data_IF_035197119781
#
_entry.id   IF_035197119781
#
_cell.length_a   1.000
_cell.length_b   1.000
_cell.length_c   1.000
_cell.angle_alpha   90.00
_cell.angle_beta   90.00
_cell.angle_gamma   90.00
#
_symmetry.space_group_name_H-M   'P 1'
#
loop_
_entity.id
_entity.type
_entity.pdbx_description
1 polymer ?
#
# COMPACT_ATOMS: atom_id res chain seq x y z
N UNK A 1 1.12 17.94 -5.30
CA UNK A 1 -0.12 17.10 -5.11
C UNK A 1 -0.03 16.58 -4.00
N UNK A 2 -1.24 16.22 -3.51
CA UNK A 2 -1.96 15.97 -1.85
C UNK A 2 -2.09 14.57 -1.81
N UNK A 3 -1.56 13.49 -1.16
CA UNK A 3 -2.40 12.28 -1.32
C UNK A 3 -3.29 12.03 -0.77
N UNK A 4 -4.14 12.98 0.23
CA UNK A 4 -5.12 13.08 0.75
C UNK A 4 -6.51 12.96 -0.46
N UNK A 5 -5.92 13.91 -1.21
CA UNK A 5 -7.24 14.15 -2.19
C UNK A 5 -7.21 13.03 -3.43
N UNK A 6 -5.97 12.64 -3.77
CA UNK A 6 -5.78 11.46 -5.02
C UNK A 6 -4.68 10.34 -5.14
N UNK A 7 -4.37 9.30 -5.42
CA UNK A 7 -3.43 8.18 -5.04
C UNK A 7 -2.20 8.55 -6.27
N UNK A 8 -1.44 7.68 -6.68
CA UNK A 8 0.00 7.76 -7.34
C UNK A 8 -1.09 7.98 -8.93
N UNK A 9 -1.84 7.00 -8.91
CA UNK A 9 -2.56 6.92 -10.44
C UNK A 9 -2.92 8.55 -10.63
N UNK A 10 -4.36 9.14 -9.89
CA UNK A 10 -4.58 10.74 -9.96
C UNK A 10 -3.70 11.23 -10.21
N UNK A 11 -2.47 11.23 -9.51
CA UNK A 11 -1.39 12.17 -9.47
C UNK A 11 -0.58 12.05 -11.37
N UNK A 12 -0.66 10.80 -11.44
CA UNK A 12 0.35 10.74 -12.60
C UNK A 12 -1.08 11.14 -14.21
N UNK A 13 -1.85 10.89 -13.59
CA UNK A 13 -3.16 10.98 -15.13
C UNK A 13 -3.33 13.03 -14.74
N UNK A 14 -3.36 13.26 -13.64
CA UNK A 14 -2.92 14.80 -13.86
C UNK A 14 -1.83 15.24 -14.43
N UNK A 15 -0.72 14.63 -14.28
CA UNK A 15 0.39 15.05 -14.95
C UNK A 15 0.22 15.46 -16.50
N UNK A 16 -0.06 13.73 -16.78
CA UNK A 16 0.15 13.87 -18.24
C UNK A 16 -1.37 14.93 -18.68
N UNK A 17 -2.67 15.40 -18.07
CA UNK A 17 -3.21 16.08 -18.57
C UNK A 17 -3.00 17.23 -18.81
N UNK A 18 -2.01 17.67 -17.63
CA UNK A 18 -1.27 18.90 -17.81
C UNK A 18 0.14 19.24 -18.99
N UNK A 19 0.82 17.68 -19.43
CA UNK A 19 1.27 17.85 -20.39
C UNK A 19 0.63 17.89 -21.98
N UNK A 20 -0.38 17.39 -22.14
CA UNK A 20 -1.48 17.24 -23.42
C UNK A 20 -1.84 19.22 -23.46
N UNK A 21 -2.26 19.40 -21.98
CA UNK A 21 -2.96 21.16 -22.06
C UNK A 21 -1.57 21.66 -22.60
N UNK A 22 -0.38 21.85 -22.21
CA UNK A 22 0.68 22.82 -22.45
C UNK A 22 1.29 22.52 -23.73
N UNK A 23 0.89 20.99 -24.62
CA UNK A 23 0.83 21.09 -26.03
C UNK A 23 -0.36 21.64 -26.98
N UNK A 24 -1.09 22.02 -26.26
CA UNK A 24 -2.52 22.51 -27.09
C UNK A 24 -3.44 21.72 -27.40
N UNK A 25 -3.52 20.31 -27.08
CA UNK A 25 -4.55 19.49 -27.40
C UNK A 25 -5.49 19.92 -26.91
N UNK A 26 -6.79 20.23 -28.36
CA UNK A 26 -8.21 20.40 -27.46
C UNK A 26 -9.06 19.87 -26.79
N UNK A 27 -8.91 18.35 -26.64
CA UNK A 27 -9.38 17.66 -25.71
C UNK A 27 -8.73 16.62 -25.46
N UNK A 28 -8.22 16.40 -23.76
CA UNK A 28 -7.71 15.28 -22.74
C UNK A 28 -8.06 13.97 -23.42
N UNK A 29 -7.05 13.33 -23.26
CA UNK A 29 -6.96 11.65 -23.82
C UNK A 29 -8.21 10.65 -22.66
N UNK A 30 -8.08 11.43 -21.56
CA UNK A 30 -8.79 10.91 -20.52
C UNK A 30 -9.19 11.99 -19.70
N UNK A 31 -10.11 12.64 -19.66
CA UNK A 31 -11.02 13.44 -18.74
C UNK A 31 -11.37 13.18 -17.35
N UNK A 32 -10.57 13.87 -16.24
CA UNK A 32 -11.10 12.98 -14.86
C UNK A 32 -12.40 13.37 -14.79
N UNK A 33 -12.43 12.36 -14.39
CA UNK A 33 -14.06 11.95 -13.45
C UNK A 33 -14.10 12.76 -11.35
N UNK A 34 -14.43 13.49 -11.33
CA UNK A 34 -14.54 14.07 -9.98
C UNK A 34 -15.52 13.86 -8.96
N UNK A 35 -16.13 13.01 -9.92
CA UNK A 35 -17.28 12.89 -8.21
C UNK A 35 -17.38 11.66 -7.73
N UNK A 36 -16.38 12.24 -6.29
CA UNK A 36 -16.15 11.41 -5.56
C UNK A 36 -17.23 9.94 -4.68
N UNK A 37 -18.76 10.62 -4.66
CA UNK A 37 -19.66 10.06 -4.23
C UNK A 37 -20.32 8.60 -4.64
N UNK A 38 -19.29 7.96 -5.89
CA UNK A 38 -19.05 6.60 -6.27
C UNK A 38 -18.52 6.00 -5.06
N UNK A 39 -18.09 6.44 -4.19
CA UNK A 39 -17.14 5.89 -3.06
C UNK A 39 -17.81 6.28 -2.00
N UNK A 40 -18.87 6.65 -1.89
CA UNK A 40 -19.52 6.56 -0.89
C UNK A 40 -19.95 5.19 0.20
N UNK A 41 -19.93 5.13 1.67
CA UNK A 41 -20.01 4.09 2.36
C UNK A 41 -21.58 3.68 2.29
N UNK A 42 -22.26 2.61 2.40
CA UNK A 42 -23.32 2.55 2.20
C UNK A 42 -24.46 2.78 3.40
N UNK A 43 -25.48 2.76 3.28
CA UNK A 43 -26.39 3.11 4.24
C UNK A 43 -27.13 1.92 4.28
N UNK A 44 -27.56 1.44 5.66
CA UNK A 44 -26.74 1.52 6.67
C UNK A 44 -25.06 0.74 6.24
N UNK A 45 -24.11 1.15 6.83
CA UNK A 45 -22.50 0.50 6.50
C UNK A 45 -22.23 -0.81 7.37
N UNK A 46 -21.92 -1.58 6.78
CA UNK A 46 -21.41 -2.75 7.30
C UNK A 46 -20.23 -3.13 7.82
N UNK A 47 -20.55 -3.32 9.36
CA UNK A 47 -19.06 -3.27 9.93
C UNK A 47 -18.05 -4.22 9.80
N UNK A 48 -18.23 -5.35 9.26
CA UNK A 48 -17.70 -6.36 9.02
C UNK A 48 -16.11 -6.37 8.44
N UNK A 49 -15.36 -5.89 8.71
CA UNK A 49 -14.19 -6.01 7.94
C UNK A 49 -13.20 -6.11 8.92
N UNK A 50 -12.20 -7.18 8.80
CA UNK A 50 -11.25 -7.99 10.08
C UNK A 50 -9.99 -7.11 9.05
N UNK A 51 -9.60 -6.03 9.73
CA UNK A 51 -8.47 -5.42 9.56
C UNK A 51 -6.67 -5.87 9.94
N UNK A 52 -6.75 -6.76 9.50
CA UNK A 52 -5.45 -7.02 9.37
C UNK A 52 -4.49 -6.67 8.86
N UNK A 53 -4.25 -4.84 8.18
CA UNK A 53 -3.66 -4.11 7.93
C UNK A 53 -2.88 -3.21 9.05
N UNK A 54 -4.08 -3.03 9.94
CA UNK A 54 -3.37 -2.05 10.93
C UNK A 54 -2.85 -3.39 12.48
N UNK A 55 -3.14 -4.42 12.30
CA UNK A 55 -2.79 -5.42 13.13
C UNK A 55 -1.38 -5.30 13.68
N UNK A 56 -1.09 -5.13 14.92
CA UNK A 56 0.22 -5.48 15.59
C UNK A 56 0.83 -6.41 15.81
N UNK A 57 2.24 -6.64 15.36
CA UNK A 57 3.00 -7.64 15.06
C UNK A 57 3.72 -7.64 16.43
N UNK A 58 3.82 -8.17 16.98
CA UNK A 58 4.95 -8.67 18.32
C UNK A 58 6.29 -8.53 18.19
N UNK A 59 7.30 -7.30 18.39
CA UNK A 59 8.48 -6.58 18.26
C UNK A 59 9.16 -7.87 18.95
N UNK A 60 9.60 -9.31 18.36
CA UNK A 60 10.22 -10.17 19.32
C UNK A 60 11.98 -10.18 18.48
N UNK A 61 12.28 -9.18 17.58
CA UNK A 61 13.98 -8.69 17.28
C UNK A 61 14.18 -7.11 17.58
N UNK A 62 13.79 -6.78 18.43
CA UNK A 62 13.95 -5.64 19.08
C UNK A 62 13.76 -4.46 17.36
N UNK A 63 13.62 -4.64 16.62
CA UNK A 63 13.49 -4.04 15.50
C UNK A 63 13.41 -2.43 16.09
N UNK A 64 12.25 -1.92 16.99
CA UNK A 64 11.90 -0.50 17.06
C UNK A 64 13.64 0.00 17.55
N UNK A 65 14.38 -0.79 18.53
CA UNK A 65 15.77 -0.13 18.55
C UNK A 65 16.85 -0.13 17.92
N UNK A 66 16.98 -0.93 17.10
CA UNK A 66 17.85 -1.22 15.57
C UNK A 66 17.23 0.25 14.65
N UNK A 67 15.79 0.33 14.37
CA UNK A 67 15.91 1.82 13.67
C UNK A 67 16.12 2.57 14.48
N UNK A 68 16.01 2.82 15.71
CA UNK A 68 16.18 4.24 17.15
C UNK A 68 17.56 4.36 16.95
N UNK A 69 18.61 3.63 16.37
CA UNK A 69 20.27 3.49 16.71
C UNK A 69 20.60 3.70 15.07
N UNK A 70 20.17 3.46 14.10
CA UNK A 70 20.97 3.66 12.82
C UNK A 70 19.97 4.53 12.19
N UNK A 71 20.56 5.73 11.41
CA UNK A 71 20.37 6.76 10.28
C UNK A 71 19.59 5.42 9.06
N UNK A 72 18.50 5.83 8.79
CA UNK A 72 17.96 5.44 7.55
C UNK A 72 18.58 5.72 6.31
N UNK A 73 19.40 5.05 5.47
CA UNK A 73 19.70 5.60 4.34
C UNK A 73 18.47 5.14 3.41
N UNK A 74 18.14 6.56 2.39
CA UNK A 74 17.71 6.19 0.91
C UNK A 74 18.44 5.64 0.03
N UNK A 75 17.88 4.85 -0.57
CA UNK A 75 18.73 4.52 -2.12
C UNK A 75 17.92 4.06 -3.05
N UNK A 76 17.89 4.06 -3.98
CA UNK A 76 17.30 3.62 -5.57
C UNK A 76 17.99 2.67 -6.23
N UNK A 77 17.48 1.65 -6.46
CA UNK A 77 18.02 0.24 -7.41
C UNK A 77 17.08 0.02 -8.37
N UNK A 78 17.84 0.07 -9.68
CA UNK A 78 17.39 -0.12 -10.49
C UNK A 78 17.31 -1.52 -11.14
N UNK A 79 16.32 -1.71 -11.80
CA UNK A 79 15.89 -3.42 -11.97
C UNK A 79 15.41 -3.21 -13.90
N UNK A 80 16.47 -3.79 -14.43
CA UNK A 80 16.17 -3.41 -15.80
C UNK A 80 15.64 -4.54 -16.73
N UNK A 81 14.93 -4.65 -17.83
CA UNK A 81 13.95 -6.10 -17.87
C UNK A 81 14.49 -7.25 -17.83
N UNK A 82 15.83 -7.19 -18.25
CA UNK A 82 16.27 -8.63 -18.12
C UNK A 82 16.54 -9.18 -16.37
N UNK A 83 16.80 -8.36 -15.45
CA UNK A 83 16.81 -8.53 -14.32
C UNK A 83 15.21 -8.84 -13.89
N UNK A 84 14.02 -8.04 -14.52
CA UNK A 84 12.99 -8.60 -13.96
C UNK A 84 12.48 -9.77 -14.64
N UNK A 85 12.83 -10.13 -15.63
CA UNK A 85 12.47 -11.58 -16.40
C UNK A 85 13.19 -12.90 -15.14
N UNK A 86 14.42 -12.61 -15.09
CA UNK A 86 15.36 -13.26 -13.87
C UNK A 86 14.58 -13.55 -12.53
N UNK A 87 14.18 -12.33 -11.97
CA UNK A 87 13.32 -12.18 -11.07
C UNK A 87 12.31 -12.94 -11.08
N UNK A 88 11.15 -12.67 -12.07
CA UNK A 88 10.24 -13.75 -11.74
C UNK A 88 10.16 -15.11 -12.34
N UNK A 89 11.42 -15.38 -13.02
CA UNK A 89 12.00 -17.13 -13.36
C UNK A 89 12.41 -17.64 -11.77
N UNK A 90 12.89 -17.08 -10.61
CA UNK A 90 13.46 -16.96 -9.51
C UNK A 90 11.80 -17.46 -8.88
N UNK A 91 10.53 -16.68 -8.84
CA UNK A 91 9.64 -17.17 -8.64
C UNK A 91 8.23 -18.18 -8.91
N UNK A 92 8.69 -19.01 -10.04
CA UNK A 92 8.20 -19.77 -10.81
C UNK A 92 9.13 -21.14 -10.68
N UNK A 93 10.70 -20.68 -10.60
CA UNK A 93 11.62 -21.98 -10.75
C UNK A 93 11.23 -22.99 -10.04
N UNK A 94 10.63 -23.56 -9.22
CA UNK A 94 10.13 -24.36 -8.35
C UNK A 94 8.38 -25.01 -8.46
N UNK A 95 7.89 -24.71 -9.82
CA UNK A 95 6.69 -24.48 -10.44
C UNK A 95 5.30 -24.73 -8.65
N UNK A 96 5.94 -23.71 -7.93
CA UNK A 96 4.28 -23.98 -6.91
C UNK A 96 3.65 -22.86 -7.70
N UNK A 97 4.10 -21.77 -8.22
CA UNK A 97 2.99 -20.64 -8.52
C UNK A 97 3.42 -21.10 -10.50
N UNK A 98 1.87 -21.23 -10.61
CA UNK A 98 1.56 -21.36 -12.28
C UNK A 98 1.70 -20.29 -12.74
N UNK A 99 1.91 -18.96 -12.34
CA UNK A 99 2.05 -17.87 -12.68
C UNK A 99 2.45 -16.65 -11.76
N UNK A 100 3.26 -15.88 -11.98
CA UNK A 100 3.62 -14.14 -11.46
C UNK A 100 4.22 -13.20 -11.97
N UNK A 101 3.20 -12.02 -11.56
CA UNK A 101 3.31 -10.47 -12.17
C UNK A 101 4.89 -10.48 -11.77
N UNK A 102 5.75 -9.44 -12.29
CA UNK A 102 6.60 -8.82 -11.93
C UNK A 102 6.60 -8.23 -10.58
N UNK A 103 5.46 -7.22 -9.98
CA UNK A 103 5.43 -6.78 -8.66
C UNK A 103 5.23 -7.73 -8.30
N UNK A 104 4.72 -9.02 -7.77
CA UNK A 104 4.38 -9.94 -7.10
C UNK A 104 5.75 -10.74 -6.80
N UNK A 105 7.00 -11.06 -8.04
CA UNK A 105 7.87 -11.37 -7.57
C UNK A 105 9.20 -10.95 -7.04
N UNK A 106 9.26 -9.48 -7.47
CA UNK A 106 10.14 -8.61 -6.62
C UNK A 106 9.63 -8.45 -5.38
N UNK A 107 8.45 -8.12 -5.08
CA UNK A 107 8.10 -7.58 -3.80
C UNK A 107 8.28 -8.84 -2.60
N UNK A 108 8.06 -9.95 -3.54
CA UNK A 108 8.74 -10.80 -2.63
C UNK A 108 9.91 -11.07 -2.34
N UNK A 109 10.96 -10.91 -3.76
CA UNK A 109 12.53 -10.83 -3.58
C UNK A 109 12.65 -9.84 -2.41
N UNK A 110 12.42 -8.58 -2.53
CA UNK A 110 12.83 -7.51 -1.79
C UNK A 110 12.44 -8.11 -0.25
N UNK A 111 11.26 -8.41 0.48
CA UNK A 111 10.74 -8.60 1.26
C UNK A 111 11.83 -9.89 1.91
N UNK A 112 11.99 -10.73 1.31
CA UNK A 112 13.03 -11.73 1.45
C UNK A 112 14.70 -11.44 1.98
N UNK A 113 15.11 -10.41 1.32
CA UNK A 113 16.12 -9.43 0.83
C UNK A 113 16.36 -8.74 2.52
N UNK A 114 15.03 -7.96 2.52
CA UNK A 114 15.42 -7.08 3.88
C UNK A 114 15.26 -7.71 5.52
N UNK A 115 14.59 -8.89 5.22
CA UNK A 115 14.37 -9.86 6.49
C UNK A 115 15.81 -10.21 6.72
N UNK A 116 16.26 -10.96 5.84
CA UNK A 116 18.35 -11.28 5.45
C UNK A 116 18.79 -10.30 5.65
N UNK A 117 18.63 -8.88 5.87
CA UNK A 117 19.53 -7.74 5.99
C UNK A 117 19.67 -7.69 7.20
N UNK A 118 18.32 -7.70 7.91
CA UNK A 118 18.03 -7.12 9.54
C UNK A 118 18.45 -8.27 10.47
N UNK A 119 18.81 -9.55 10.01
CA UNK A 119 19.61 -10.23 10.88
C UNK A 119 17.51 -10.96 11.92
N UNK A 120 16.90 -11.10 11.45
CA UNK A 120 15.53 -11.01 12.11
C UNK A 120 15.76 -12.29 12.77
N UNK A 121 15.08 -12.58 13.98
CA UNK A 121 15.31 -13.61 14.79
C UNK A 121 13.67 -15.05 13.66
N UNK A 122 14.07 -15.83 13.86
CA UNK A 122 12.91 -16.91 12.98
C UNK A 122 11.75 -16.87 13.03
N UNK A 123 11.81 -16.56 14.57
CA UNK A 123 9.95 -15.94 14.63
C UNK A 123 9.55 -14.93 14.95
N UNK A 124 10.44 -13.85 14.57
CA UNK A 124 9.88 -12.54 14.45
C UNK A 124 8.61 -12.23 12.90
N UNK A 125 7.27 -12.05 12.93
CA UNK A 125 6.40 -11.76 12.41
C UNK A 125 6.95 -10.28 11.75
N UNK A 126 6.99 -10.67 10.11
CA UNK A 126 7.36 -9.11 9.75
C UNK A 126 6.20 -9.21 8.44
N UNK A 127 5.85 -8.18 8.32
CA UNK A 127 4.24 -7.71 6.77
C UNK A 127 4.93 -6.79 6.06
N UNK A 128 4.59 -7.28 4.99
CA UNK A 128 4.75 -5.93 4.17
C UNK A 128 3.54 -5.96 3.33
N UNK A 129 3.36 -4.23 3.09
CA UNK A 129 1.95 -3.34 3.11
C UNK A 129 2.55 -2.66 1.62
N UNK A 130 1.31 -2.55 0.82
CA UNK A 130 1.26 -2.18 -0.27
C UNK A 130 0.06 -1.78 -0.83
N UNK A 131 -0.03 -1.02 -1.85
CA UNK A 131 -1.39 -0.45 -2.14
C UNK A 131 -1.47 -1.34 -3.58
N UNK A 132 -2.97 -1.43 -3.59
CA UNK A 132 -3.55 -2.57 -4.62
C UNK A 132 -5.05 -1.65 -5.52
N UNK A 133 -4.87 -1.09 -6.35
CA UNK A 133 -5.35 -0.34 -7.46
C UNK A 133 -7.13 -1.30 -7.63
N UNK A 134 -8.22 -0.68 -6.85
CA UNK A 134 -9.24 -1.36 -7.06
C UNK A 134 -10.02 -0.51 -8.29
N UNK A 135 -9.82 0.33 -8.91
CA UNK A 135 -10.88 0.94 -10.01
C UNK A 135 -11.47 -0.16 -10.71
N UNK A 136 -10.81 -1.17 -11.01
CA UNK A 136 -11.30 -2.47 -11.95
C UNK A 136 -12.09 -3.26 -11.24
N UNK A 137 -11.97 -3.57 -9.73
CA UNK A 137 -12.29 -4.67 -8.78
C UNK A 137 -13.45 -4.22 -8.36
N UNK A 138 -14.27 -3.17 -8.16
CA UNK A 138 -15.49 -2.72 -8.17
C UNK A 138 -16.63 -3.03 -9.03
N UNK A 139 -17.48 -3.53 -8.14
CA UNK A 139 -18.70 -3.70 -9.28
C UNK A 139 -20.01 -2.50 -9.17
N UNK A 140 -20.33 -1.86 -10.31
CA UNK A 140 -19.60 -1.60 -10.85
C UNK A 140 -18.53 -1.09 -10.73
N UNK A 141 -17.49 -1.20 -11.79
CA UNK A 141 -15.66 -0.56 -12.03
C UNK A 141 -15.94 0.77 -11.89
N UNK A 142 -14.81 1.89 -10.86
CA UNK A 142 -14.79 2.90 -11.05
C UNK A 142 -14.68 3.77 -12.19
N UNK A 143 -15.86 4.67 -12.54
CA UNK A 143 -15.25 5.19 -14.09
C UNK A 143 -13.93 5.45 -14.74
N UNK A 144 -13.78 5.15 -16.03
CA UNK A 144 -12.97 5.87 -16.57
C UNK A 144 -12.41 7.58 -16.02
N UNK A 145 -11.04 7.63 -15.66
CA UNK A 145 -10.65 8.91 -14.86
C UNK A 145 -11.18 9.59 -14.06
N UNK A 146 -11.31 8.62 -12.73
CA UNK A 146 -11.52 8.64 -11.58
C UNK A 146 -10.65 9.29 -10.85
N UNK A 147 -10.85 10.77 -10.46
CA UNK A 147 -9.80 11.07 -9.83
C UNK A 147 -9.33 11.21 -8.36
N UNK A 148 -9.12 10.28 -7.52
CA UNK A 148 -9.21 10.42 -5.95
C UNK A 148 -8.13 9.20 -5.56
N UNK A 149 -8.57 9.08 -4.45
CA UNK A 149 -7.68 7.04 -4.00
C UNK A 149 -9.06 6.57 -4.47
N UNK A 150 -8.32 5.93 -5.07
CA UNK A 150 -9.18 4.12 -5.90
C UNK A 150 -8.18 2.99 -5.07
N UNK A 151 -7.40 3.56 -4.28
CA UNK A 151 -6.21 2.01 -3.84
C UNK A 151 -7.19 1.55 -2.73
N UNK A 152 -6.58 0.24 -1.77
CA UNK A 152 -6.66 -0.30 -0.62
C UNK A 152 -4.93 -0.64 -0.69
N UNK A 153 -4.80 0.01 0.98
CA UNK A 153 -3.93 -0.91 1.44
C UNK A 153 -3.75 -2.64 1.82
N UNK A 154 -3.30 -3.07 1.31
CA UNK A 154 -3.09 -4.81 1.94
C UNK A 154 -1.98 -5.12 2.52
N UNK A 155 -1.93 -6.21 2.55
CA UNK A 155 -0.70 -6.87 3.56
C UNK A 155 -0.28 -8.02 3.60
N UNK A 156 0.89 -8.88 3.15
CA UNK A 156 1.24 -9.83 2.86
C UNK A 156 1.95 -10.24 4.90
N UNK A 157 2.01 -11.38 4.96
CA UNK A 157 2.39 -12.14 6.59
C UNK A 157 3.01 -12.97 6.69
N UNK A 158 4.35 -13.12 6.92
CA UNK A 158 5.31 -14.64 7.19
C UNK A 158 6.20 -14.39 8.09
N UNK A 159 6.72 -15.57 8.91
CA UNK A 159 7.54 -15.32 9.92
C UNK A 159 8.90 -15.13 9.07
N UNK A 160 10.03 -14.28 9.66
CA UNK A 160 11.33 -14.21 9.12
C UNK A 160 11.77 -15.94 8.46
N UNK A 161 11.96 -16.72 9.50
CA UNK A 161 12.38 -18.12 9.08
C UNK A 161 11.48 -19.01 7.91
N UNK A 162 9.94 -19.04 7.99
CA UNK A 162 9.37 -18.73 6.86
C UNK A 162 9.88 -18.41 5.80
N UNK A 163 10.47 -17.17 5.31
CA UNK A 163 11.12 -16.28 4.13
C UNK A 163 12.31 -16.46 3.79
N UNK A 164 13.08 -17.08 4.99
CA UNK A 164 14.46 -17.16 4.62
C UNK A 164 14.82 -18.52 4.57
N UNK A 165 13.88 -19.37 5.20
CA UNK A 165 14.10 -20.81 4.55
C UNK A 165 13.63 -21.20 3.33
N UNK A 166 12.43 -20.52 2.50
CA UNK A 166 11.47 -20.88 1.20
C UNK A 166 12.15 -20.55 0.40
N UNK A 167 12.04 -20.89 -0.99
CA UNK A 167 12.42 -20.02 -2.22
C UNK A 167 11.33 -18.60 -2.28
N UNK A 168 12.09 -17.72 -3.42
CA UNK A 168 11.49 -16.61 -3.57
C UNK A 168 10.12 -17.12 -4.03
N UNK A 169 9.66 -17.88 -4.58
CA UNK A 169 7.77 -18.49 -4.74
C UNK A 169 7.05 -18.11 -3.72
N UNK A 170 7.18 -18.75 -2.61
CA UNK A 170 6.79 -18.69 -1.51
C UNK A 170 6.73 -17.09 -0.85
N UNK A 171 7.55 -16.21 -0.85
CA UNK A 171 7.22 -14.84 -0.54
C UNK A 171 6.32 -14.15 -1.77
N UNK A 172 6.13 -14.48 -3.18
CA UNK A 172 6.23 -14.29 -4.08
C UNK A 172 4.19 -14.38 -4.39
N UNK A 173 4.09 -15.79 -3.64
CA UNK A 173 2.77 -16.20 -3.32
C UNK A 173 1.82 -15.51 -2.44
N UNK A 174 2.57 -15.55 -1.48
CA UNK A 174 1.88 -14.71 -0.21
C UNK A 174 1.33 -13.02 -1.06
N UNK A 175 2.36 -12.72 -1.77
CA UNK A 175 1.98 -11.16 -2.23
C UNK A 175 0.66 -11.05 -3.06
N UNK A 176 1.14 -12.62 -3.83
CA UNK A 176 -0.32 -12.44 -5.11
C UNK A 176 -1.87 -13.40 -4.53
N UNK A 177 -1.72 -13.76 -3.32
CA UNK A 177 -2.67 -14.01 -2.48
C UNK A 177 -3.40 -12.62 -1.78
N UNK A 178 -2.39 -11.85 -1.36
CA UNK A 178 -3.18 -10.47 -0.86
C UNK A 178 -3.38 -9.72 -1.62
N UNK A 179 -3.06 -9.65 -3.02
CA UNK A 179 -3.39 -8.51 -4.03
C UNK A 179 -5.07 -9.76 -4.57
N UNK A 180 -4.84 -11.26 -4.55
CA UNK A 180 -6.24 -11.90 -4.97
C UNK A 180 -7.39 -10.92 -3.95
N UNK A 181 -7.05 -11.07 -2.82
CA UNK A 181 -8.25 -10.88 -1.83
C UNK A 181 -8.75 -9.52 -2.18
N UNK A 182 -8.32 -8.86 -2.51
CA UNK A 182 -8.82 -7.39 -3.21
C UNK A 182 -10.17 -7.28 -4.00
N UNK A 183 -10.91 -7.29 -3.38
CA UNK A 183 -11.95 -7.93 -4.29
C UNK A 183 -13.34 -6.76 -3.92
N UNK A 184 -14.53 -6.08 -5.16
CA UNK A 184 -15.66 -5.50 -4.12
C UNK A 184 -16.10 -5.52 -2.75
N UNK A 185 -16.21 -6.76 -2.51
CA UNK A 185 -16.52 -7.54 -1.07
C UNK A 185 -15.86 -7.39 -0.42
N UNK A 186 -14.01 -7.28 -0.28
CA UNK A 186 -13.19 -6.79 0.45
C UNK A 186 -13.13 -5.03 0.51
N UNK A 187 -13.57 -4.19 -0.35
CA UNK A 187 -13.33 -2.91 -1.12
C UNK A 187 -14.87 -1.86 -0.42
N UNK A 188 -15.52 -2.39 -0.49
CA UNK A 188 -17.21 -1.63 -0.17
C UNK A 188 -17.32 -1.75 1.65
N UNK A 189 -17.00 -2.68 2.12
CA UNK A 189 -16.70 -2.87 3.84
C UNK A 189 -15.54 -1.87 4.43
N UNK A 190 -14.51 -1.77 3.90
CA UNK A 190 -13.08 -1.36 4.31
C UNK A 190 -13.92 0.54 3.97
N UNK A 191 -14.98 0.50 2.66
CA UNK A 191 -15.25 2.26 2.35
C UNK A 191 -16.20 2.28 3.55
N UNK A 192 -17.14 1.91 4.20
CA UNK A 192 -17.94 2.11 5.69
C UNK A 192 -17.06 2.18 6.15
N UNK A 193 -16.57 1.22 6.45
CA UNK A 193 -15.05 1.68 7.72
C UNK A 193 -14.61 2.63 8.09
N UNK A 194 -14.11 3.07 6.82
CA UNK A 194 -13.09 4.52 7.17
C UNK A 194 -13.92 5.18 7.25
N UNK A 195 -15.10 5.75 6.43
CA UNK A 195 -16.01 6.70 6.87
C UNK A 195 -17.04 7.28 8.15
N UNK A 196 -16.69 5.77 8.54
CA UNK A 196 -17.60 5.50 9.70
C UNK A 196 -16.60 5.96 10.77
N UNK A 197 -14.97 5.85 10.44
CA UNK A 197 -14.27 5.84 11.56
C UNK A 197 -13.92 7.88 11.52
N UNK A 198 -13.62 8.20 10.43
CA UNK A 198 -13.72 10.06 10.48
C UNK A 198 -14.72 10.28 10.41
N UNK A 199 -15.96 9.94 10.28
CA UNK A 199 -17.01 10.50 11.08
C UNK A 199 -16.86 10.53 12.63
N UNK A 200 -16.50 9.42 13.27
CA UNK A 200 -16.30 9.73 14.61
C UNK A 200 -15.24 10.30 15.23
N UNK A 201 -13.88 10.44 14.53
CA UNK A 201 -12.99 11.10 14.88
C UNK A 201 -13.30 12.44 14.77
N UNK A 202 -14.03 13.14 13.31
CA UNK A 202 -14.68 14.49 13.32
C UNK A 202 -15.03 14.73 14.68
N UNK A 203 -16.03 14.25 15.02
CA UNK A 203 -17.11 14.22 16.71
C UNK A 203 -16.08 14.62 17.56
N UNK A 204 -14.93 13.77 17.90
CA UNK A 204 -14.50 13.62 18.77
C UNK A 204 -13.58 15.16 18.49
N UNK A 205 -13.11 15.14 17.46
CA UNK A 205 -12.33 16.33 17.60
C UNK A 205 -13.23 17.48 17.84
N UNK A 206 -14.49 17.29 17.25
CA UNK A 206 -15.36 18.72 17.53
C UNK A 206 -15.54 18.92 19.23
N UNK A 207 -16.36 17.96 20.09
CA UNK A 207 -16.22 17.73 21.43
C UNK A 207 -15.20 18.39 22.31
N UNK A 208 -13.92 17.92 21.34
CA UNK A 208 -12.50 18.24 21.91
C UNK A 208 -12.76 19.72 21.94
N UNK A 209 -12.27 20.55 20.72
CA UNK A 209 -12.71 21.77 20.87
C UNK A 209 -13.77 22.70 21.66
N UNK A 210 -15.08 21.94 21.75
CA UNK A 210 -16.05 22.34 22.36
C UNK A 210 -15.16 22.08 23.84
N UNK A 211 -14.44 21.99 24.61
CA UNK A 211 -13.90 21.34 25.62
C UNK A 211 -12.96 23.02 26.24
N UNK A 212 -13.58 23.64 27.49
CA UNK A 212 -12.92 24.45 28.21
C UNK A 212 -11.48 24.04 27.86
N UNK A 213 -10.55 25.55 27.65
CA UNK A 213 -9.17 25.40 27.75
C UNK A 213 -8.36 24.88 28.77
N UNK A 214 -9.30 24.70 30.08
CA UNK A 214 -8.68 24.02 31.64
C UNK A 214 -8.79 22.60 31.15
N UNK A 215 -9.03 22.06 30.26
CA UNK A 215 -9.27 20.53 30.17
C UNK A 215 -8.81 19.87 28.90
N UNK A 216 -8.03 20.35 28.17
CA UNK A 216 -7.46 20.13 26.82
C UNK A 216 -6.16 19.36 27.37
N UNK A 217 -6.39 18.24 27.40
CA UNK A 217 -4.49 17.24 27.30
C UNK A 217 -4.07 17.36 26.03
N UNK A 218 -2.89 17.85 26.35
CA UNK A 218 -2.06 18.26 24.79
C UNK A 218 -1.15 17.26 24.23
N UNK A 219 -2.09 15.47 24.71
CA UNK A 219 -1.57 15.05 23.78
C UNK A 219 -2.05 13.86 22.61
N UNK A 220 -1.94 14.20 21.42
CA UNK A 220 -2.24 13.74 20.54
C UNK A 220 -2.01 12.18 20.52
N UNK A 221 -3.28 11.74 20.13
CA UNK A 221 -3.21 9.79 19.70
C UNK A 221 -2.31 9.31 18.99
N UNK A 222 -1.01 8.65 19.77
CA UNK A 222 -0.17 8.07 18.67
C UNK A 222 -0.34 7.67 17.94
N UNK A 223 -0.21 7.25 16.85
CA UNK A 223 0.02 6.68 15.73
C UNK A 223 0.56 4.94 15.47
N UNK A 224 0.31 3.98 15.42
CA UNK A 224 0.43 2.65 15.81
C UNK A 224 0.94 2.04 14.51
N UNK A 225 2.00 1.70 14.34
CA UNK A 225 2.62 1.18 13.45
C UNK A 225 4.12 1.31 12.46
N UNK A 226 4.88 1.02 13.76
CA UNK A 226 6.51 0.77 13.50
C UNK A 226 7.01 -0.25 12.62
N UNK A 227 6.40 -1.01 12.47
CA UNK A 227 7.09 -2.31 11.91
C UNK A 227 6.83 -2.48 10.57
N UNK A 228 6.41 -1.05 9.10
CA UNK A 228 5.61 -1.35 8.31
C UNK A 228 6.25 -1.48 7.06
N UNK A 229 6.75 -2.49 6.11
CA UNK A 229 7.44 -2.09 5.06
C UNK A 229 6.48 -1.96 3.21
N UNK A 230 6.58 -0.32 3.43
CA UNK A 230 5.65 -0.05 2.16
C UNK A 230 6.38 -0.20 0.92
N UNK A 231 5.94 -1.09 -0.12
CA UNK A 231 6.32 -0.90 -1.26
C UNK A 231 5.68 -0.41 -2.78
N UNK A 232 5.63 0.68 -2.99
CA UNK A 232 5.40 1.75 -3.61
C UNK A 232 5.96 1.50 -5.26
N UNK A 233 5.10 0.06 -6.08
CA UNK A 233 5.85 0.16 -7.31
C UNK A 233 4.74 0.94 -8.36
N UNK A 234 5.73 2.18 -8.72
CA UNK A 234 4.83 2.88 -9.74
C UNK A 234 5.76 1.84 -11.32
N UNK A 235 4.59 2.40 -12.33
CA UNK A 235 5.56 1.65 -13.48
C UNK A 235 5.07 2.59 -13.90
N UNK A 236 6.11 3.62 -15.05
CA UNK A 236 6.73 4.40 -16.04
C UNK A 236 5.60 4.03 -17.15
N UNK A 237 5.17 5.15 -18.02
CA UNK A 237 4.00 4.59 -19.55
C UNK A 237 5.22 4.56 -20.67
N UNK A 238 6.45 5.05 -20.14
CA UNK A 238 7.46 5.47 -21.48
C UNK A 238 8.27 4.45 -21.81
N UNK A 239 7.87 2.96 -21.80
CA UNK A 239 8.06 1.48 -22.05
C UNK A 239 9.17 1.33 -21.25
N UNK A 240 9.92 2.05 -20.19
CA UNK A 240 11.18 1.75 -19.44
C UNK A 240 10.27 1.41 -18.48
N UNK A 241 10.06 -0.10 -17.77
CA UNK A 241 9.52 -0.03 -16.35
C UNK A 241 10.38 0.51 -15.44
N UNK A 242 9.93 1.57 -14.89
CA UNK A 242 10.93 1.78 -13.07
C UNK A 242 10.04 0.61 -12.42
N UNK A 243 10.81 0.52 -10.88
CA UNK A 243 10.17 0.35 -9.75
C UNK A 243 10.93 0.58 -9.05
N UNK A 244 10.20 1.89 -7.86
CA UNK A 244 10.46 2.38 -7.39
C UNK A 244 9.98 1.74 -6.10
N UNK A 245 11.08 1.09 -5.54
CA UNK A 245 10.91 0.67 -3.89
C UNK A 245 11.09 1.36 -3.02
N UNK A 246 10.20 2.08 -2.19
CA UNK A 246 10.17 3.17 -0.81
C UNK A 246 9.68 2.50 0.43
N UNK A 247 10.71 1.89 0.99
CA UNK A 247 10.80 1.49 2.54
C UNK A 247 10.87 2.22 3.74
N UNK A 248 9.55 2.93 3.50
CA UNK A 248 9.22 4.27 4.34
C UNK A 248 8.85 3.09 5.79
N UNK A 249 9.99 3.71 7.15
CA UNK A 249 9.32 3.38 8.23
C UNK A 249 8.45 4.81 8.70
N UNK A 250 7.35 5.38 8.99
CA UNK A 250 6.74 6.25 9.71
C UNK A 250 7.32 6.60 10.85
N UNK A 251 7.93 8.16 10.81
CA UNK A 251 8.23 8.14 12.43
C UNK A 251 7.06 9.34 12.92
N UNK A 252 6.85 9.04 14.06
CA UNK A 252 5.96 9.77 14.97
C UNK A 252 4.64 10.29 15.01
#
# INVERSE_FOLDING_TARGET
MNHCMFDGIGAMEFVNSWAETARGVAELTVPPFLDCSVLKARDPPVHTFPHHEFAEIPDVSDTAALYGAQELLYRSFCFDPDWLERVRGLALADGALGCCTTLEALSGLVWRARTKALGLAPEQRTKLLFAVDGRRRFSPPLPRGYFGNGIVLTNALATAGELLSAPVSRAAGLVQEAVRMVTDEYMRPAVDYFEATRARQREEEHQRAARPASHRDGRLPRAHGRDMIDLSVMRSNDGHGWVAIHTCIYDA
#
